data_IF_244520410403
#
_entry.id   IF_244520410403
#
_cell.length_a   1.000
_cell.length_b   1.000
_cell.length_c   1.000
_cell.angle_alpha   90.00
_cell.angle_beta   90.00
_cell.angle_gamma   90.00
#
_symmetry.space_group_name_H-M   'P 1'
#
loop_
_entity.id
_entity.type
_entity.pdbx_description
1 polymer ?
#
# COMPACT_ATOMS: atom_id res chain seq x y z
N UNK A 1 -4.15 0.83 -12.96
CA UNK A 1 -2.99 0.22 -14.13
C UNK A 1 -2.53 0.38 -14.81
N UNK A 2 -2.37 2.05 -14.70
CA UNK A 2 -1.46 2.87 -15.82
C UNK A 2 -0.45 2.97 -14.63
N UNK A 3 -0.01 2.75 -13.56
CA UNK A 3 1.09 3.08 -13.06
C UNK A 3 2.66 1.71 -13.49
N UNK A 4 1.93 0.73 -13.37
CA UNK A 4 3.19 -0.30 -12.77
C UNK A 4 2.84 -0.85 -14.38
N UNK A 5 3.82 -0.84 -15.30
CA UNK A 5 4.21 -1.70 -16.77
C UNK A 5 3.54 -2.81 -17.43
N UNK A 6 4.06 -3.26 -16.05
CA UNK A 6 3.55 -5.02 -16.40
C UNK A 6 2.20 -5.43 -15.26
N UNK A 7 1.34 -5.19 -14.97
CA UNK A 7 0.57 -5.01 -14.18
C UNK A 7 -0.34 -5.37 -15.13
N UNK A 8 -1.73 -6.66 -14.25
CA UNK A 8 -2.54 -7.36 -15.53
C UNK A 8 -4.18 -5.76 -14.99
N UNK A 9 -4.82 -5.53 -15.87
CA UNK A 9 -6.40 -4.93 -15.41
C UNK A 9 -6.82 -5.43 -15.07
N UNK A 10 -7.07 -5.58 -13.17
CA UNK A 10 -7.86 -6.39 -12.38
C UNK A 10 -9.29 -5.50 -11.92
N UNK A 11 -10.23 -6.36 -11.51
CA UNK A 11 -11.42 -5.96 -10.98
C UNK A 11 -11.21 -5.74 -9.55
N UNK A 12 -10.75 -5.15 -9.05
CA UNK A 12 -10.60 -5.13 -7.48
C UNK A 12 -12.59 -5.25 -6.83
N UNK A 13 -12.54 -5.94 -5.91
CA UNK A 13 -13.72 -5.92 -5.25
C UNK A 13 -13.54 -5.42 -4.15
N UNK A 14 -12.50 -4.92 -3.76
CA UNK A 14 -12.20 -4.37 -2.60
C UNK A 14 -10.42 -3.55 -2.55
N UNK A 15 -10.98 -2.26 -2.52
CA UNK A 15 -9.59 -1.48 -1.96
C UNK A 15 -9.75 -0.70 -0.48
N UNK A 16 -8.93 -1.15 0.69
CA UNK A 16 -9.51 -0.29 1.47
C UNK A 16 -8.21 0.22 2.56
N UNK A 17 -7.61 1.36 2.25
CA UNK A 17 -6.75 2.09 3.00
C UNK A 17 -7.15 2.87 4.27
N UNK A 18 -6.44 3.18 5.40
CA UNK A 18 -6.46 3.27 6.73
C UNK A 18 -4.98 3.61 7.00
N UNK A 19 -5.23 4.96 7.83
CA UNK A 19 -4.02 5.98 8.00
C UNK A 19 -4.31 6.14 9.55
N UNK A 20 -2.80 5.93 9.90
CA UNK A 20 -2.39 5.52 11.34
C UNK A 20 -1.37 6.93 11.91
N UNK A 21 -1.80 8.15 12.70
CA UNK A 21 -0.92 9.11 13.16
C UNK A 21 -0.25 8.76 14.75
N UNK A 22 0.74 8.71 14.60
CA UNK A 22 1.39 8.31 15.72
C UNK A 22 2.32 9.29 16.18
N UNK A 23 1.64 10.84 16.82
CA UNK A 23 2.28 12.23 17.14
C UNK A 23 3.93 11.86 18.12
N UNK A 24 3.49 10.93 18.70
CA UNK A 24 4.66 10.81 19.72
C UNK A 24 5.81 10.28 19.03
N UNK A 25 6.00 9.63 18.32
CA UNK A 25 6.77 8.94 17.23
C UNK A 25 7.18 9.95 16.18
N UNK A 26 5.95 10.88 15.82
CA UNK A 26 6.69 11.57 14.59
C UNK A 26 6.18 10.46 13.15
N UNK A 27 5.43 9.62 13.14
CA UNK A 27 4.99 8.97 12.18
C UNK A 27 3.79 8.93 11.81
N UNK A 28 3.51 8.39 10.26
CA UNK A 28 2.39 8.17 9.72
C UNK A 28 2.24 6.71 9.06
N UNK A 29 1.64 5.71 9.32
CA UNK A 29 1.68 4.48 8.61
C UNK A 29 0.43 4.81 7.87
N UNK A 30 0.37 4.42 6.55
CA UNK A 30 -0.82 3.66 5.55
C UNK A 30 -0.95 2.38 4.96
N UNK A 31 -1.76 1.86 5.77
CA UNK A 31 -1.90 0.33 6.02
C UNK A 31 -2.78 0.45 4.64
N UNK A 32 -3.10 -0.63 3.76
CA UNK A 32 -3.97 -1.15 2.43
C UNK A 32 -4.71 -2.41 2.51
N UNK A 33 -5.68 -2.86 2.32
CA UNK A 33 -6.19 -3.87 2.03
C UNK A 33 -7.07 -4.24 0.87
N UNK A 34 -6.39 -5.19 -0.63
CA UNK A 34 -7.35 -5.26 -1.86
C UNK A 34 -7.62 -6.61 -1.70
N UNK A 35 -8.73 -6.71 -2.21
CA UNK A 35 -9.48 -8.10 -2.79
C UNK A 35 -9.59 -7.76 -4.15
N UNK A 36 -9.67 -9.28 -4.87
CA UNK A 36 -9.73 -9.56 -6.01
C UNK A 36 -10.92 -10.73 -5.71
N UNK A 37 -11.04 -11.51 -7.64
CA UNK A 37 -11.70 -12.89 -7.89
C UNK A 37 -11.28 -12.97 -8.95
N UNK A 38 -9.93 -12.39 -9.54
CA UNK A 38 -9.18 -12.61 -10.77
C UNK A 38 -8.32 -13.91 -10.70
N UNK A 39 -7.68 -14.28 -11.38
CA UNK A 39 -6.64 -14.76 -12.12
C UNK A 39 -4.96 -14.49 -11.22
N UNK A 40 -4.79 -13.37 -10.71
CA UNK A 40 -3.51 -12.51 -10.65
C UNK A 40 -3.98 -12.33 -8.73
N UNK A 41 -3.19 -12.31 -8.50
CA UNK A 41 -2.96 -11.60 -6.64
C UNK A 41 -3.21 -9.96 -6.85
N UNK A 42 -3.37 -9.29 -5.95
CA UNK A 42 -3.82 -7.81 -5.90
C UNK A 42 -2.62 -7.25 -5.34
N UNK A 43 -1.15 -7.81 -4.83
CA UNK A 43 -0.34 -7.24 -4.39
C UNK A 43 0.38 -6.21 -4.54
N UNK A 44 0.39 -5.86 -5.86
CA UNK A 44 0.60 -4.64 -6.53
C UNK A 44 -0.28 -3.20 -6.39
N UNK A 45 -1.74 -3.87 -6.26
CA UNK A 45 -2.44 -2.67 -6.26
C UNK A 45 -2.74 -2.24 -4.54
N UNK A 46 -2.39 -3.25 -3.34
CA UNK A 46 -2.52 -2.57 -2.20
C UNK A 46 -1.25 -1.75 -2.21
N UNK A 47 0.26 -2.46 -2.52
CA UNK A 47 1.15 -1.70 -2.45
C UNK A 47 1.77 -0.28 -2.70
N UNK A 48 0.76 -0.16 -4.00
CA UNK A 48 0.87 1.19 -4.63
C UNK A 48 0.01 2.24 -4.09
N UNK A 49 -1.42 1.42 -3.83
CA UNK A 49 -2.47 2.59 -2.56
C UNK A 49 -1.22 2.71 -1.35
N UNK A 50 -0.83 2.30 -0.94
CA UNK A 50 0.51 2.91 0.13
C UNK A 50 1.15 3.50 -0.47
N UNK A 51 1.85 3.42 -1.09
CA UNK A 51 2.92 4.43 -1.82
C UNK A 51 2.49 5.77 -2.20
N UNK A 52 1.10 5.77 -2.96
CA UNK A 52 0.52 7.05 -3.63
C UNK A 52 0.23 7.22 -2.15
N UNK A 53 -0.41 6.97 -1.02
CA UNK A 53 -1.30 7.43 0.41
C UNK A 53 0.08 7.98 0.84
N UNK A 54 1.11 7.76 0.97
CA UNK A 54 1.89 7.94 1.95
C UNK A 54 2.80 9.22 0.79
N UNK A 55 2.77 9.30 -0.45
CA UNK A 55 3.24 10.09 -1.44
C UNK A 55 2.05 11.27 -1.49
N UNK A 56 1.00 11.05 -0.95
CA UNK A 56 -0.02 11.90 -0.61
C UNK A 56 0.01 13.28 0.78
N UNK A 57 0.71 11.90 1.96
CA UNK A 57 0.78 12.42 2.93
C UNK A 57 2.39 13.78 3.01
N UNK A 58 3.12 13.25 2.30
CA UNK A 58 4.38 13.80 1.47
C UNK A 58 3.76 15.52 1.37
N UNK A 59 3.30 15.45 0.45
CA UNK A 59 2.69 16.68 -0.26
C UNK A 59 2.09 17.50 0.49
N UNK A 60 0.89 17.00 1.35
CA UNK A 60 0.52 18.12 2.32
C UNK A 60 1.16 18.34 3.27
N UNK A 61 2.29 17.77 3.80
CA UNK A 61 3.55 18.58 4.79
C UNK A 61 4.86 18.73 4.39
N UNK A 62 4.74 19.18 3.12
CA UNK A 62 6.16 19.40 2.58
C UNK A 62 6.44 20.88 2.51
N UNK A 63 5.17 21.38 3.05
CA UNK A 63 5.04 23.18 2.86
C UNK A 63 5.67 23.52 4.17
N UNK A 64 5.55 22.30 5.50
CA UNK A 64 6.04 22.41 6.60
C UNK A 64 7.36 21.96 7.11
N UNK A 65 7.69 20.49 6.90
CA UNK A 65 9.12 19.96 6.83
C UNK A 65 9.06 19.11 5.48
N UNK A 66 10.19 19.46 4.69
CA UNK A 66 10.97 18.80 3.48
C UNK A 66 11.57 17.66 3.45
N UNK A 67 12.15 17.45 4.72
CA UNK A 67 12.89 15.96 5.18
C UNK A 67 12.15 14.77 5.45
N UNK A 68 10.45 14.82 5.42
CA UNK A 68 9.77 13.80 5.60
C UNK A 68 9.84 12.46 4.51
N UNK A 69 10.42 11.35 4.94
CA UNK A 69 10.53 10.12 4.18
C UNK A 69 9.66 9.01 4.31
N UNK A 70 9.00 8.57 2.82
CA UNK A 70 8.51 7.35 2.99
C UNK A 70 9.99 6.39 3.49
N UNK A 71 9.71 5.93 3.97
CA UNK A 71 10.88 4.57 4.78
C UNK A 71 10.91 3.57 4.43
N UNK A 72 9.27 3.16 3.99
CA UNK A 72 9.26 1.44 3.64
C UNK A 72 7.82 1.55 3.18
N UNK A 73 7.64 0.45 2.11
CA UNK A 73 6.41 0.12 1.48
C UNK A 73 6.74 -1.19 1.25
N UNK A 74 5.85 -2.24 2.01
CA UNK A 74 6.12 -3.70 2.36
C UNK A 74 4.94 -4.13 2.48
N UNK A 75 4.94 -5.49 1.33
CA UNK A 75 3.58 -6.29 1.73
C UNK A 75 3.18 -7.21 2.68
N UNK A 76 2.24 -7.17 4.07
CA UNK A 76 2.21 -7.48 5.50
C UNK A 76 1.42 -8.96 5.39
N UNK A 77 0.75 -9.53 4.30
CA UNK A 77 -0.27 -10.14 4.10
C UNK A 77 -0.69 -10.64 3.22
N UNK A 78 -0.55 -12.03 2.10
CA UNK A 78 -1.24 -12.24 0.69
C UNK A 78 -1.67 -13.21 1.12
N UNK A 79 -3.32 -13.69 0.91
CA UNK A 79 -3.62 -14.97 0.99
C UNK A 79 -4.62 -15.34 -0.69
N UNK A 80 -4.60 -16.73 -0.87
CA UNK A 80 -5.46 -16.57 -2.42
C UNK A 80 -3.90 -17.11 -3.23
N UNK A 81 -4.16 -18.04 -4.62
CA UNK A 81 -3.57 -17.89 -5.19
C UNK A 81 -2.92 -19.33 -5.33
N UNK A 82 -1.87 -20.04 -6.51
CA UNK A 82 -1.43 -21.26 -6.14
C UNK A 82 -0.22 -21.20 -5.11
N UNK A 83 0.80 -19.83 -5.08
CA UNK A 83 1.47 -20.02 -4.11
C UNK A 83 1.35 -20.00 -2.42
N UNK A 84 -0.32 -19.96 -2.36
CA UNK A 84 -0.61 -20.28 -0.81
C UNK A 84 -0.42 -18.66 -0.57
N UNK A 85 -1.37 -18.77 0.66
CA UNK A 85 -0.85 -18.67 2.08
C UNK A 85 0.41 -17.30 2.23
N UNK A 86 0.11 -16.15 2.56
CA UNK A 86 1.86 -15.75 2.66
C UNK A 86 1.66 -14.56 3.90
N UNK A 87 2.76 -14.41 5.10
CA UNK A 87 2.57 -13.16 6.10
C UNK A 87 4.41 -12.89 6.20
N UNK A 88 4.51 -11.79 6.04
CA UNK A 88 5.89 -11.00 7.00
C UNK A 88 5.96 -11.86 7.94
N UNK A 89 6.88 -12.27 8.24
CA UNK A 89 8.00 -12.23 9.55
C UNK A 89 8.38 -11.25 10.38
N UNK A 90 7.83 -10.91 11.16
CA UNK A 90 8.58 -9.83 12.07
C UNK A 90 9.69 -9.69 11.97
#
# INVERSE_FOLDING_TARGET
DELIPLCHSLALSQLDPDVEVDAEAGTVTVTATARTTDRTGVEMEALTACAVGALTVYDMVKGIEKGVVVERVELLEKTGGRSGDWRREG
#
